data_IF_777231714520
#
_entry.id   IF_777231714520
#
_cell.length_a   1.000
_cell.length_b   1.000
_cell.length_c   1.000
_cell.angle_alpha   90.00
_cell.angle_beta   90.00
_cell.angle_gamma   90.00
#
_symmetry.space_group_name_H-M   'P 1'
#
loop_
_entity.id
_entity.type
_entity.pdbx_description
1 polymer ?
#
# COMPACT_ATOMS: atom_id res chain seq x y z
N UNK A 1 -5.53 -16.98 -8.92
CA UNK A 1 -5.72 -17.95 -7.88
C UNK A 1 -6.14 -17.59 -6.76
N UNK A 2 -7.33 -18.07 -6.17
CA UNK A 2 -8.23 -17.14 -5.22
C UNK A 2 -7.42 -17.94 -3.96
N UNK A 3 -6.54 -17.29 -3.72
CA UNK A 3 -5.32 -18.17 -2.50
C UNK A 3 -6.16 -16.81 -1.35
N UNK A 4 -6.21 -17.01 0.06
CA UNK A 4 -6.20 -16.28 1.24
C UNK A 4 -5.01 -15.37 0.86
N UNK A 5 -4.84 -14.25 0.20
CA UNK A 5 -3.24 -13.80 0.53
C UNK A 5 -2.82 -13.19 1.70
N UNK A 6 -2.04 -14.42 2.28
CA UNK A 6 -1.18 -14.16 3.99
C UNK A 6 -0.77 -12.91 3.63
N UNK A 7 -0.82 -11.59 4.51
CA UNK A 7 -0.46 -10.79 4.48
C UNK A 7 -0.13 -10.61 5.78
N UNK A 8 1.14 -10.70 6.36
CA UNK A 8 1.88 -10.54 7.76
C UNK A 8 2.88 -9.31 8.08
N UNK A 9 3.07 -8.87 9.42
CA UNK A 9 3.90 -7.59 9.59
C UNK A 9 3.42 -6.54 8.56
N UNK A 10 4.13 -5.48 8.76
CA UNK A 10 3.86 -4.15 8.28
C UNK A 10 2.32 -3.18 8.61
N UNK A 11 1.90 -3.62 9.91
CA UNK A 11 1.19 -2.98 10.45
C UNK A 11 1.82 -1.66 10.62
N UNK A 12 3.11 -0.70 11.08
CA UNK A 12 2.88 0.41 11.44
C UNK A 12 3.23 1.45 9.91
N UNK A 13 3.21 0.24 8.67
CA UNK A 13 3.80 1.18 7.49
C UNK A 13 2.05 1.17 6.81
N UNK A 14 1.36 0.37 7.22
CA UNK A 14 -0.28 0.35 6.51
C UNK A 14 -1.03 1.08 7.16
N UNK A 15 -0.67 1.64 8.77
CA UNK A 15 -1.37 2.33 9.61
C UNK A 15 -0.50 3.88 9.07
N UNK A 16 0.69 4.14 9.13
CA UNK A 16 1.61 5.50 7.98
C UNK A 16 0.60 6.08 7.02
N UNK A 17 0.28 4.71 5.79
CA UNK A 17 -0.24 4.86 4.34
C UNK A 17 -1.86 4.97 4.77
N UNK A 18 -2.23 4.97 5.97
CA UNK A 18 -3.90 5.43 6.39
C UNK A 18 -3.90 6.43 6.99
N UNK A 19 -3.00 7.06 7.77
CA UNK A 19 -3.39 8.17 8.22
C UNK A 19 -2.95 9.15 7.01
N UNK A 20 -2.18 9.08 6.19
CA UNK A 20 -1.66 10.14 5.24
C UNK A 20 -3.29 10.14 4.22
N UNK A 21 -3.63 8.93 3.96
CA UNK A 21 -4.44 9.18 2.95
C UNK A 21 -6.19 9.71 3.67
N UNK A 22 -5.72 10.05 5.30
CA UNK A 22 -7.19 10.63 5.47
C UNK A 22 -6.59 12.04 5.63
N UNK A 23 -5.53 12.16 5.58
CA UNK A 23 -5.51 13.94 5.69
C UNK A 23 -6.05 14.07 4.45
N UNK A 24 -6.48 15.49 4.72
CA UNK A 24 -7.67 16.60 3.34
C UNK A 24 -6.52 17.13 2.83
N UNK A 25 -5.25 16.60 2.27
CA UNK A 25 -4.62 17.19 1.65
C UNK A 25 -3.35 16.59 0.33
N UNK A 26 -2.40 16.57 -0.54
CA UNK A 26 -1.92 16.00 -1.60
C UNK A 26 -1.23 15.57 -0.30
N UNK A 27 -0.60 14.22 -0.80
CA UNK A 27 0.55 13.36 0.15
C UNK A 27 1.52 13.12 -1.06
N UNK A 28 2.69 13.46 -1.54
CA UNK A 28 3.86 12.65 -2.50
C UNK A 28 4.82 11.42 -1.11
N UNK A 29 4.25 10.61 -1.63
CA UNK A 29 4.92 9.24 -1.15
C UNK A 29 5.83 8.34 -1.34
N UNK A 30 7.34 8.43 -0.88
CA UNK A 30 7.88 7.21 -2.32
C UNK A 30 8.53 6.42 -1.28
N UNK A 31 7.81 5.16 -1.28
CA UNK A 31 8.27 3.80 -0.50
C UNK A 31 9.62 3.59 -1.50
N UNK A 32 10.24 2.91 -0.84
CA UNK A 32 12.15 2.46 -1.30
C UNK A 32 12.21 1.38 -0.42
N UNK A 33 13.34 0.44 -0.68
CA UNK A 33 14.08 -0.53 -0.10
C UNK A 33 14.47 -1.43 -0.96
N UNK A 34 15.03 -3.08 -0.88
CA UNK A 34 15.76 -3.81 -1.38
C UNK A 34 14.28 -4.21 -2.49
N UNK A 35 14.72 -4.86 -3.70
CA UNK A 35 13.69 -5.39 -4.63
C UNK A 35 12.91 -6.63 -3.74
N UNK A 36 11.57 -7.12 -4.28
CA UNK A 36 11.14 -8.45 -4.26
C UNK A 36 11.07 -8.12 -2.67
N UNK A 37 11.42 -7.32 -1.57
CA UNK A 37 10.51 -7.04 -0.18
C UNK A 37 9.25 -6.99 0.13
N UNK A 38 8.17 -6.99 -1.38
CA UNK A 38 7.16 -6.97 -1.09
C UNK A 38 6.55 -5.89 -1.03
N UNK A 39 6.80 -4.20 -1.59
CA UNK A 39 6.63 -3.00 -1.32
C UNK A 39 5.40 -2.72 -2.42
N UNK A 40 5.05 -3.52 -3.48
CA UNK A 40 4.19 -3.78 -4.52
C UNK A 40 2.96 -4.40 -3.07
N UNK A 41 3.34 -5.43 -2.81
CA UNK A 41 1.73 -5.86 -2.36
C UNK A 41 1.78 -5.02 -0.63
N UNK A 42 2.54 -4.40 -0.40
CA UNK A 42 2.23 -3.57 0.86
C UNK A 42 1.23 -2.01 -0.09
N UNK A 43 1.33 -1.89 -0.98
CA UNK A 43 0.52 -0.74 -2.10
C UNK A 43 -0.76 -1.35 -2.19
N UNK A 44 -0.67 -2.70 -2.85
CA UNK A 44 -1.98 -3.15 -2.71
C UNK A 44 -3.01 -3.88 -1.92
N UNK A 45 -2.29 -4.18 -0.69
CA UNK A 45 -2.93 -4.15 0.50
C UNK A 45 -3.45 -2.92 1.00
N UNK A 46 -2.72 -1.36 1.18
CA UNK A 46 -3.72 -0.69 1.32
C UNK A 46 -4.18 -0.57 0.72
N UNK A 47 -3.87 -0.68 -0.44
CA UNK A 47 -5.28 0.01 -1.85
C UNK A 47 -6.91 -0.78 -1.80
N UNK A 48 -6.83 -2.28 -1.03
CA UNK A 48 -7.56 -2.73 -0.05
C UNK A 48 -9.08 -1.68 0.30
N UNK A 49 -9.93 -2.34 -0.76
CA UNK A 49 -11.16 -1.80 0.42
C UNK A 49 -11.60 0.24 -0.35
N UNK A 50 -10.35 0.58 -0.85
CA UNK A 50 -10.65 2.24 -0.97
C UNK A 50 -10.95 2.20 -2.89
N UNK A 51 -11.37 3.23 -2.77
CA UNK A 51 -12.70 3.64 -3.99
C UNK A 51 -11.33 4.72 -5.09
N UNK A 52 -10.62 3.78 -5.52
CA UNK A 52 -9.66 4.65 -6.21
C UNK A 52 -10.27 4.84 -8.07
N UNK A 53 -9.80 6.19 -8.55
CA UNK A 53 -10.06 6.34 -10.20
C UNK A 53 -9.39 5.34 -10.93
N UNK A 54 -7.86 5.54 -10.58
CA UNK A 54 -6.50 5.15 -11.18
C UNK A 54 -5.42 4.65 -10.20
N UNK A 55 -5.03 3.04 -10.39
CA UNK A 55 -3.64 2.97 -10.07
C UNK A 55 -2.78 2.32 -11.19
N UNK A 56 -1.70 3.08 -11.12
CA UNK A 56 -0.73 2.47 -11.89
C UNK A 56 0.61 1.93 -10.84
N UNK A 57 0.54 0.60 -10.87
CA UNK A 57 1.94 0.04 -9.78
C UNK A 57 2.69 -0.38 -10.60
N UNK A 58 3.98 -0.04 -10.70
CA UNK A 58 4.97 -0.35 -11.35
C UNK A 58 6.41 -0.56 -10.07
N UNK A 59 6.96 -1.87 -10.81
CA UNK A 59 7.53 -2.95 -9.54
C UNK A 59 8.75 -3.54 -10.52
#
# INVERSE_FOLDING_TARGET
MYGIVMFVNRKEELEFLERKWNENKANLIILYGRRRVGKTMLIKKFLENKKIKRASIFC
#
